data_IF_702722118017
#
_entry.id   IF_702722118017
#
_cell.length_a   1.000
_cell.length_b   1.000
_cell.length_c   1.000
_cell.angle_alpha   90.00
_cell.angle_beta   90.00
_cell.angle_gamma   90.00
#
_symmetry.space_group_name_H-M   'P 1'
#
loop_
_entity.id
_entity.type
_entity.pdbx_description
1 polymer ?
#
# COMPACT_ATOMS: atom_id res chain seq x y z
N UNK A 1 46.81 30.20 25.26
CA UNK A 1 45.38 30.65 25.59
C UNK A 1 44.44 30.55 24.02
N UNK A 2 44.39 30.90 23.27
CA UNK A 2 43.37 30.69 22.12
C UNK A 2 43.07 29.37 21.01
N UNK A 3 43.98 28.62 21.47
CA UNK A 3 43.90 27.09 21.05
C UNK A 3 43.17 26.58 21.94
N UNK A 4 43.34 26.06 23.41
CA UNK A 4 42.39 26.11 24.63
C UNK A 4 40.92 26.67 24.27
N UNK A 5 40.36 28.23 23.75
CA UNK A 5 39.52 28.00 23.37
C UNK A 5 38.91 27.61 22.31
N UNK A 6 39.08 27.61 21.37
CA UNK A 6 39.13 26.78 19.92
C UNK A 6 38.44 25.27 20.22
N UNK A 7 39.16 24.58 20.86
CA UNK A 7 39.17 23.13 21.78
C UNK A 7 37.70 23.30 22.51
N UNK A 8 37.62 24.00 23.13
CA UNK A 8 36.68 24.62 23.98
C UNK A 8 35.36 24.31 23.35
N UNK A 9 35.05 25.17 22.19
CA UNK A 9 34.06 25.25 21.31
C UNK A 9 34.04 24.00 20.59
N UNK A 10 34.74 23.28 20.17
CA UNK A 10 34.50 22.10 19.50
C UNK A 10 33.67 21.01 20.11
N UNK A 11 34.61 20.88 21.71
CA UNK A 11 34.16 20.02 22.52
C UNK A 11 32.41 20.01 23.12
N UNK A 12 32.08 21.30 23.17
CA UNK A 12 30.48 21.38 23.80
C UNK A 12 29.57 21.51 22.32
N UNK A 13 30.11 21.61 20.88
CA UNK A 13 29.37 21.14 20.07
C UNK A 13 28.82 19.07 19.65
N UNK A 14 30.53 18.89 19.81
CA UNK A 14 29.92 17.69 19.94
C UNK A 14 29.12 17.07 21.18
N UNK A 15 29.19 17.29 21.89
CA UNK A 15 28.34 17.04 23.46
C UNK A 15 27.03 17.01 22.66
N UNK A 16 26.34 18.36 22.49
CA UNK A 16 25.26 19.16 22.02
C UNK A 16 25.02 17.95 20.79
N UNK A 17 25.43 17.59 20.03
CA UNK A 17 25.67 16.46 18.72
C UNK A 17 25.30 15.02 19.31
N UNK A 18 25.86 14.20 20.84
CA UNK A 18 25.44 13.12 20.99
C UNK A 18 24.50 13.62 21.82
N UNK A 19 23.75 14.19 22.43
CA UNK A 19 22.93 14.80 23.01
C UNK A 19 21.62 14.87 22.20
N UNK A 20 21.74 15.63 21.07
CA UNK A 20 20.73 15.53 20.31
C UNK A 20 20.04 14.34 20.10
N UNK A 21 21.39 14.02 19.65
CA UNK A 21 21.27 11.64 18.57
C UNK A 21 20.19 11.12 19.73
N UNK A 22 20.68 11.09 20.82
CA UNK A 22 20.32 10.21 21.99
C UNK A 22 18.99 10.01 22.36
N UNK A 23 18.22 11.79 22.23
CA UNK A 23 17.09 11.99 23.04
C UNK A 23 15.96 11.54 21.98
N UNK A 24 16.03 10.99 20.78
CA UNK A 24 15.05 10.27 19.70
C UNK A 24 15.50 8.96 19.77
N UNK A 25 16.18 8.34 20.63
CA UNK A 25 15.85 6.64 21.06
C UNK A 25 15.02 6.43 22.29
N UNK A 26 14.73 7.04 23.20
CA UNK A 26 13.65 6.72 24.28
C UNK A 26 12.18 6.95 23.71
N UNK A 27 11.12 5.90 23.39
CA UNK A 27 10.00 5.64 24.08
C UNK A 27 9.48 4.54 22.85
N UNK A 28 9.95 3.16 23.17
CA UNK A 28 8.75 2.03 22.87
C UNK A 28 9.23 1.15 23.99
N UNK A 29 8.63 1.25 25.25
CA UNK A 29 8.40 0.00 25.73
C UNK A 29 7.92 0.44 26.86
N UNK A 30 6.78 -0.43 27.36
CA UNK A 30 5.92 -1.07 28.76
C UNK A 30 4.22 -0.37 28.73
N UNK A 31 3.34 -1.53 28.33
CA UNK A 31 2.54 -2.02 29.32
C UNK A 31 2.04 -3.35 28.58
N UNK A 32 2.42 -4.35 29.65
CA UNK A 32 2.18 -6.06 29.48
C UNK A 32 1.35 -5.99 30.96
N UNK A 33 -0.01 -6.73 30.44
CA UNK A 33 -0.56 -7.45 31.64
C UNK A 33 -2.25 -7.31 31.41
N UNK A 34 -2.93 -8.24 31.78
CA UNK A 34 -2.72 -9.56 32.37
C UNK A 34 -4.02 -10.51 31.36
N UNK A 35 -3.81 -11.59 31.28
CA UNK A 35 -4.89 -13.09 31.30
C UNK A 35 -6.02 -12.95 31.51
N UNK A 36 -6.88 -13.35 30.83
CA UNK A 36 -7.65 -15.08 30.96
C UNK A 36 -8.62 -15.04 29.95
N UNK A 37 -9.03 -16.07 29.81
CA UNK A 37 -8.87 -17.90 29.70
C UNK A 37 -9.68 -18.94 28.71
N UNK A 38 -9.68 -20.36 28.90
CA UNK A 38 -9.66 -20.87 27.70
C UNK A 38 -10.56 -21.14 27.24
N UNK A 39 -10.67 -22.14 26.29
CA UNK A 39 -11.54 -23.34 25.97
C UNK A 39 -12.93 -23.48 25.14
N UNK A 40 -13.23 -23.47 24.24
CA UNK A 40 -13.85 -25.04 23.95
C UNK A 40 -13.94 -25.48 22.37
N UNK A 41 -13.50 -26.46 22.28
CA UNK A 41 -13.28 -27.65 20.88
C UNK A 41 -14.41 -28.35 20.53
N UNK A 42 -14.31 -28.67 19.39
CA UNK A 42 -15.68 -29.50 18.70
C UNK A 42 -17.04 -29.41 18.42
N UNK A 43 -17.77 -29.31 17.49
CA UNK A 43 -17.07 -30.69 16.25
C UNK A 43 -18.60 -30.41 15.43
N UNK A 44 -18.08 -31.21 14.07
CA UNK A 44 -18.85 -32.07 13.29
C UNK A 44 -18.34 -31.97 11.71
N UNK A 45 -18.03 -32.84 11.37
CA UNK A 45 -18.69 -33.10 9.76
C UNK A 45 -19.59 -34.02 9.72
N UNK A 46 -19.97 -34.09 7.96
CA UNK A 46 -20.68 -34.77 7.49
C UNK A 46 -21.45 -34.13 6.07
N UNK A 47 -21.88 -34.07 5.26
CA UNK A 47 -20.75 -34.76 4.00
C UNK A 47 -21.91 -34.88 2.77
N UNK A 48 -21.34 -35.31 1.46
CA UNK A 48 -22.08 -35.85 0.13
C UNK A 48 -23.38 -34.44 -0.89
N UNK A 49 -23.11 -34.59 -1.70
CA UNK A 49 -23.29 -35.52 -2.97
C UNK A 49 -22.67 -34.67 -4.33
N UNK A 50 -21.90 -34.65 -4.73
CA UNK A 50 -22.24 -35.85 -6.20
C UNK A 50 -23.22 -35.00 -7.30
N UNK A 51 -23.00 -34.93 -8.47
CA UNK A 51 -21.86 -34.83 -9.30
C UNK A 51 -22.19 -34.70 -11.36
N UNK A 52 -22.08 -34.32 -11.95
CA UNK A 52 -21.60 -34.52 -13.29
C UNK A 52 -23.31 -34.21 -14.26
N UNK A 53 -23.17 -33.16 -15.28
CA UNK A 53 -24.15 -33.60 -16.47
C UNK A 53 -23.49 -32.31 -17.50
N UNK A 54 -23.16 -33.02 -19.32
CA UNK A 54 -22.45 -32.61 -19.80
C UNK A 54 -23.35 -32.28 -21.03
N UNK A 55 -23.00 -31.43 -21.99
CA UNK A 55 -23.46 -31.30 -23.34
C UNK A 55 -24.48 -30.00 -23.51
N UNK A 56 -24.71 -29.55 -25.03
CA UNK A 56 -24.28 -30.04 -26.23
C UNK A 56 -23.89 -28.17 -27.21
N UNK A 57 -22.83 -28.49 -27.97
CA UNK A 57 -22.43 -27.90 -29.13
C UNK A 57 -24.00 -27.67 -29.91
N UNK A 58 -23.86 -26.75 -31.19
CA UNK A 58 -24.35 -26.67 -32.23
C UNK A 58 -26.19 -25.96 -32.36
N UNK A 59 -25.76 -24.57 -33.44
CA UNK A 59 -25.61 -24.47 -34.58
C UNK A 59 -26.20 -23.50 -35.61
N UNK A 60 -25.69 -22.62 -36.09
CA UNK A 60 -26.62 -22.26 -37.63
C UNK A 60 -27.49 -21.09 -37.03
N UNK A 61 -27.42 -20.00 -37.93
CA UNK A 61 -26.87 -19.36 -39.29
C UNK A 61 -27.53 -18.08 -39.39
N UNK A 62 -25.95 -17.07 -39.45
CA UNK A 62 -25.57 -16.30 -40.66
C UNK A 62 -26.74 -15.35 -41.58
N UNK A 63 -26.70 -13.97 -41.00
CA UNK A 63 -26.58 -12.98 -42.66
C UNK A 63 -25.33 -11.97 -42.18
N UNK A 64 -24.40 -12.36 -43.27
CA UNK A 64 -23.47 -10.97 -43.52
C UNK A 64 -23.81 -9.89 -44.07
N UNK A 65 -23.52 -8.85 -43.44
CA UNK A 65 -22.51 -7.78 -44.70
C UNK A 65 -21.56 -7.03 -44.07
N UNK A 66 -20.79 -7.34 -44.79
CA UNK A 66 -18.77 -6.28 -44.64
C UNK A 66 -18.83 -4.90 -44.65
N UNK A 67 -18.14 -4.25 -43.47
CA UNK A 67 -17.32 -3.72 -44.19
C UNK A 67 -15.88 -3.10 -42.83
N UNK A 68 -15.31 -4.12 -43.26
CA UNK A 68 -13.65 -3.17 -42.98
C UNK A 68 -13.66 -2.10 -41.78
N UNK A 69 -12.82 -2.64 -40.85
CA UNK A 69 -10.91 -1.87 -40.61
C UNK A 69 -10.75 -2.04 -39.19
N UNK A 70 -9.37 -2.60 -39.04
CA UNK A 70 -9.00 -2.39 -37.71
C UNK A 70 -8.83 -3.04 -36.55
N UNK A 71 -8.30 -4.07 -36.19
CA UNK A 71 -7.54 -4.87 -35.17
C UNK A 71 -6.88 -3.59 -34.46
N UNK A 72 -7.98 -3.46 -33.02
CA UNK A 72 -7.25 -2.99 -31.62
C UNK A 72 -7.57 -3.90 -30.46
N UNK A 73 -7.06 -4.54 -29.87
CA UNK A 73 -6.75 -5.41 -29.08
C UNK A 73 -7.59 -4.72 -27.96
N UNK A 74 -8.50 -4.79 -27.47
CA UNK A 74 -8.85 -4.27 -26.01
C UNK A 74 -8.81 -4.90 -25.02
N UNK A 75 -7.61 -4.99 -24.30
CA UNK A 75 -7.02 -5.72 -23.41
C UNK A 75 -8.26 -4.89 -22.55
N UNK A 76 -9.27 -6.08 -21.48
CA UNK A 76 -9.99 -5.64 -20.68
C UNK A 76 -9.34 -4.55 -19.28
N UNK A 77 -9.74 -3.32 -19.33
CA UNK A 77 -9.52 -2.30 -18.26
C UNK A 77 -10.26 -3.00 -17.23
N UNK A 78 -9.79 -3.55 -16.67
CA UNK A 78 -10.18 -4.40 -15.02
C UNK A 78 -11.08 -2.93 -14.41
N UNK A 79 -12.18 -3.43 -14.72
CA UNK A 79 -13.24 -3.00 -13.38
C UNK A 79 -12.75 -3.03 -12.67
N UNK A 80 -12.44 -1.43 -11.76
CA UNK A 80 -11.82 -1.17 -10.42
C UNK A 80 -13.23 -1.22 -9.97
N UNK A 81 -13.61 -2.58 -9.34
CA UNK A 81 -14.55 -2.90 -8.30
C UNK A 81 -15.24 -1.18 -7.50
N UNK A 82 -16.40 -0.84 -7.53
CA UNK A 82 -16.37 0.37 -7.10
C UNK A 82 -16.25 0.71 -5.29
N UNK A 83 -15.73 0.18 -4.84
CA UNK A 83 -15.34 0.67 -3.42
C UNK A 83 -14.76 1.81 -3.57
N UNK A 84 -15.09 2.83 -3.12
CA UNK A 84 -15.04 4.29 -3.10
C UNK A 84 -13.89 4.50 -2.29
N UNK A 85 -12.78 5.11 -2.67
CA UNK A 85 -11.34 5.22 -2.06
C UNK A 85 -11.75 5.74 -0.35
N UNK A 86 -11.49 5.47 0.43
CA UNK A 86 -11.66 5.89 2.10
C UNK A 86 -10.13 6.47 2.45
N UNK A 87 -10.75 7.90 2.77
CA UNK A 87 -9.64 8.52 3.57
C UNK A 87 -9.01 8.41 4.64
N UNK A 88 -9.56 8.18 5.58
CA UNK A 88 -9.82 7.84 6.80
C UNK A 88 -8.74 6.30 7.00
N UNK A 89 -9.40 5.41 6.33
CA UNK A 89 -8.32 4.25 6.41
C UNK A 89 -7.11 4.34 6.16
N UNK A 90 -6.53 5.40 4.36
CA UNK A 90 -5.52 5.40 3.89
C UNK A 90 -4.79 5.98 5.45
N UNK A 91 -5.55 7.37 5.85
CA UNK A 91 -4.69 7.85 7.11
C UNK A 91 -4.12 7.15 8.30
N UNK A 92 -5.12 6.07 8.51
CA UNK A 92 -4.69 5.07 9.41
C UNK A 92 -3.59 4.11 9.20
N UNK A 93 -3.60 3.95 7.66
CA UNK A 93 -2.18 2.87 7.13
C UNK A 93 -2.84 1.44 6.74
N UNK A 94 -4.62 1.44 6.68
CA UNK A 94 -5.39 0.85 5.96
C UNK A 94 -5.17 1.11 4.92
N UNK A 95 -4.94 0.14 3.59
CA UNK A 95 -5.11 0.34 2.44
C UNK A 95 -6.10 -0.59 1.95
N UNK A 96 -7.05 -0.96 2.15
CA UNK A 96 -8.23 -2.13 1.93
C UNK A 96 -8.96 -1.41 0.54
N UNK A 97 -9.65 -0.39 0.80
CA UNK A 97 -10.01 0.79 -0.16
C UNK A 97 -9.57 0.58 -1.28
N UNK A 98 -8.18 0.71 -1.39
CA UNK A 98 -7.88 1.04 -2.50
C UNK A 98 -6.91 0.07 -3.20
N UNK A 99 -7.01 -1.10 -2.81
CA UNK A 99 -6.46 -2.38 -3.16
C UNK A 99 -6.80 -2.66 -4.60
N UNK A 100 -5.50 -2.51 -5.51
CA UNK A 100 -5.58 -2.92 -6.83
C UNK A 100 -4.63 -2.62 -7.60
N UNK A 101 -4.55 -2.71 -8.74
CA UNK A 101 -3.45 -2.19 -9.92
C UNK A 101 -3.84 -0.63 -10.18
N UNK A 102 -3.05 0.47 -9.91
CA UNK A 102 -3.73 1.79 -10.46
C UNK A 102 -2.15 1.97 -11.61
N UNK A 103 -2.52 2.31 -12.83
CA UNK A 103 -1.81 3.06 -14.30
C UNK A 103 -1.95 4.41 -14.25
N UNK A 104 -0.93 5.08 -14.38
CA UNK A 104 -1.10 6.10 -15.26
C UNK A 104 -1.18 6.29 -16.50
N UNK A 105 -1.77 7.41 -17.16
CA UNK A 105 -1.86 7.63 -18.70
C UNK A 105 -0.27 7.68 -19.60
N UNK A 106 0.86 7.45 -18.54
CA UNK A 106 1.88 7.19 -19.28
C UNK A 106 1.91 5.54 -19.41
N UNK A 107 1.51 4.87 -18.96
CA UNK A 107 1.58 3.38 -18.35
C UNK A 107 2.69 3.13 -17.28
N UNK A 108 2.63 3.91 -16.05
CA UNK A 108 3.55 3.73 -15.61
C UNK A 108 2.46 2.91 -14.41
N UNK A 109 2.70 1.63 -13.59
CA UNK A 109 1.99 0.78 -12.57
C UNK A 109 2.02 1.07 -11.13
N UNK A 110 1.35 1.33 -10.07
CA UNK A 110 1.12 0.61 -8.73
C UNK A 110 0.37 -0.36 -8.58
N UNK A 111 0.67 -1.12 -7.30
CA UNK A 111 0.56 -2.11 -7.19
C UNK A 111 -0.23 -1.98 -5.38
N UNK A 112 -1.36 -1.77 -5.06
CA UNK A 112 -1.96 -2.02 -3.37
C UNK A 112 -2.57 -3.16 -3.29
N UNK A 113 -1.94 -3.81 -2.41
CA UNK A 113 -3.11 -4.55 -1.63
C UNK A 113 -2.81 -4.43 -0.14
N UNK A 114 -3.99 -4.97 0.76
CA UNK A 114 -4.03 -4.37 2.11
C UNK A 114 -2.85 -3.87 3.37
N UNK A 115 -2.23 -4.35 2.57
CA UNK A 115 -0.42 -4.05 3.59
C UNK A 115 -0.15 -2.72 2.72
N UNK A 116 0.02 -2.29 1.79
CA UNK A 116 -0.09 -1.07 1.41
C UNK A 116 0.71 -1.24 -0.13
N UNK A 117 1.75 -0.27 -0.39
CA UNK A 117 2.27 -0.57 -1.82
C UNK A 117 2.85 -1.82 -1.73
N UNK A 118 3.13 -2.91 -3.12
CA UNK A 118 3.69 -4.15 -3.31
C UNK A 118 4.69 -3.63 -4.49
N UNK A 119 6.04 -3.42 -3.86
CA UNK A 119 7.01 -2.84 -4.67
C UNK A 119 8.33 -3.68 -4.38
N UNK A 120 9.02 -4.11 -4.93
CA UNK A 120 10.73 -5.08 -4.53
C UNK A 120 11.54 -3.48 -4.62
N UNK A 121 11.37 -2.06 -5.53
CA UNK A 121 12.46 -1.32 -5.12
C UNK A 121 12.30 0.19 -4.27
N UNK A 122 10.29 -0.20 -4.08
CA UNK A 122 10.17 1.82 -3.20
C UNK A 122 9.13 0.77 -2.06
N UNK A 123 8.69 1.75 -0.91
CA UNK A 123 7.98 1.38 0.08
C UNK A 123 7.23 2.47 0.25
N UNK A 124 6.24 2.68 1.24
CA UNK A 124 5.55 3.86 1.68
C UNK A 124 6.43 4.25 2.63
N UNK A 125 5.99 5.77 2.93
CA UNK A 125 6.93 6.53 3.93
C UNK A 125 6.34 6.05 5.23
N UNK A 126 7.65 6.01 5.89
CA UNK A 126 7.42 5.55 7.75
C UNK A 126 6.69 6.69 8.16
N UNK A 127 6.46 7.78 7.68
CA UNK A 127 5.22 9.06 8.72
C UNK A 127 4.30 8.51 7.86
N UNK A 128 3.88 7.54 7.23
CA UNK A 128 2.44 7.20 7.05
C UNK A 128 1.74 8.47 6.12
N UNK A 129 0.20 8.48 5.74
CA UNK A 129 -0.36 9.00 5.09
C UNK A 129 -1.00 10.31 5.87
N UNK A 130 -1.22 11.24 5.27
CA UNK A 130 -1.44 12.60 5.91
C UNK A 130 -1.92 13.67 4.90
N UNK A 131 -3.26 13.77 5.60
CA UNK A 131 -3.77 15.26 4.88
C UNK A 131 -2.91 16.63 4.63
N UNK A 132 -2.74 16.96 3.49
CA UNK A 132 -1.86 18.15 2.99
C UNK A 132 -2.80 18.85 1.97
N UNK A 133 -2.94 19.97 2.17
CA UNK A 133 -3.72 20.77 1.19
C UNK A 133 -4.94 20.16 1.00
N UNK A 134 -5.85 19.39 1.66
CA UNK A 134 -7.01 19.00 1.48
C UNK A 134 -6.96 18.05 0.78
N UNK A 135 -6.51 17.02 0.32
CA UNK A 135 -6.39 16.12 0.28
C UNK A 135 -5.18 14.59 1.10
N UNK A 136 -5.54 13.72 0.51
CA UNK A 136 -4.82 12.80 1.52
C UNK A 136 -3.25 12.12 0.78
N UNK A 137 -1.79 12.60 1.59
CA UNK A 137 -1.29 12.09 0.77
C UNK A 137 -0.14 11.32 1.23
N UNK A 138 0.66 10.24 0.72
CA UNK A 138 1.52 9.55 1.36
C UNK A 138 2.82 9.76 0.59
N UNK A 139 3.92 9.88 0.96
CA UNK A 139 5.32 9.68 0.20
C UNK A 139 5.68 8.06 -0.10
N UNK A 140 5.98 7.86 -0.98
CA UNK A 140 6.92 6.67 -1.62
C UNK A 140 8.50 6.76 -2.24
N UNK A 141 9.01 6.08 -1.49
CA UNK A 141 10.62 6.25 -0.98
C UNK A 141 11.28 5.22 -1.91
N UNK A 142 12.46 5.10 -2.42
CA UNK A 142 13.36 4.25 -2.69
C UNK A 142 13.93 3.30 -1.58
N UNK A 143 13.92 1.56 -1.80
CA UNK A 143 13.98 1.22 -0.59
C UNK A 143 16.11 1.12 -0.39
N UNK A 144 16.59 1.89 -1.96
CA UNK A 144 17.94 2.01 -1.61
C UNK A 144 17.87 2.96 -2.88
N UNK A 145 19.06 4.21 -2.19
CA UNK A 145 19.14 5.77 -3.18
C UNK A 145 18.63 6.68 -2.33
N UNK A 146 18.73 7.93 -3.35
CA UNK A 146 18.09 8.62 -2.72
C UNK A 146 16.56 9.18 -4.47
N UNK A 147 15.80 10.05 -3.46
CA UNK A 147 15.09 10.51 -4.41
C UNK A 147 13.02 9.85 -3.85
N UNK A 148 12.76 10.27 -4.61
CA UNK A 148 10.54 9.53 -4.15
C UNK A 148 9.60 10.45 -5.12
N UNK A 149 8.81 10.14 -4.76
CA UNK A 149 7.30 10.78 -4.77
C UNK A 149 6.19 10.97 -4.46
N UNK A 150 5.61 11.73 -4.23
CA UNK A 150 4.36 11.83 -3.44
C UNK A 150 2.78 11.28 -4.50
N UNK A 151 2.09 10.45 -3.80
CA UNK A 151 0.43 9.74 -4.38
C UNK A 151 0.23 10.87 -3.19
N UNK A 152 -0.69 11.41 -4.26
CA UNK A 152 -2.00 12.25 -3.60
C UNK A 152 -3.84 11.18 -3.92
N UNK A 153 -4.13 11.19 -3.13
CA UNK A 153 -5.45 10.49 -2.52
C UNK A 153 -6.67 11.21 -2.94
N UNK A 154 -7.72 11.06 -4.67
CA UNK A 154 -8.05 12.59 -4.14
C UNK A 154 -9.60 11.38 -4.85
N UNK A 155 -10.48 10.76 -3.82
CA UNK A 155 -12.07 10.43 -3.64
C UNK A 155 -12.88 11.14 -4.83
N UNK A 156 -13.84 10.77 -5.40
CA UNK A 156 -15.11 11.31 -6.09
C UNK A 156 -15.58 11.95 -5.60
#
# INVERSE_FOLDING_TARGET
>A
MKKYLVISVIALVLLLLWAYSNRNNKQIETSSGKTNSASTTSSKASSSSQNSEQASLQETSSSSIELSSSEDTSEPAAESSESSMNEEEIKNGDYSSIVGTWKSGTGNTLVFDANGLVSETQHLSEYGARDMYGFVSIGVLPKQGAGGYVIAFIPK
#
